data_IF_633701125769
#
_entry.id   IF_633701125769
#
_cell.length_a   1.000
_cell.length_b   1.000
_cell.length_c   1.000
_cell.angle_alpha   90.00
_cell.angle_beta   90.00
_cell.angle_gamma   90.00
#
_symmetry.space_group_name_H-M   'P 1'
#
loop_
_entity.id
_entity.type
_entity.pdbx_description
1 polymer ?
#
# COMPACT_ATOMS: atom_id res chain seq x y z
N UNK A 1 -4.20 18.43 -4.25
CA UNK A 1 -5.48 17.92 -4.29
C UNK A 1 -5.59 17.17 -3.09
N UNK A 2 -6.69 17.43 -2.41
CA UNK A 2 -7.37 16.97 -0.96
C UNK A 2 -7.78 15.35 -1.51
N UNK A 3 -7.72 14.68 -0.95
CA UNK A 3 -8.24 13.28 -1.49
C UNK A 3 -9.61 13.63 -0.38
N UNK A 4 -11.01 13.33 -1.10
CA UNK A 4 -11.97 13.22 -0.46
C UNK A 4 -11.64 12.84 1.27
N UNK A 5 -12.92 13.04 1.83
CA UNK A 5 -12.31 12.39 3.62
C UNK A 5 -13.37 11.16 2.97
N UNK A 6 -12.25 10.09 4.11
CA UNK A 6 -13.03 8.88 4.41
C UNK A 6 -14.73 8.51 4.67
N UNK A 7 -15.43 8.20 4.02
CA UNK A 7 -17.01 8.26 4.23
C UNK A 7 -16.74 6.82 4.72
N UNK A 8 -17.51 6.98 5.80
CA UNK A 8 -17.41 5.43 7.02
C UNK A 8 -18.93 5.33 6.57
N UNK A 9 -20.07 5.83 6.16
CA UNK A 9 -21.12 5.28 6.02
C UNK A 9 -21.25 4.93 4.66
N UNK A 10 -20.50 4.52 3.85
CA UNK A 10 -20.20 3.37 2.21
C UNK A 10 -19.84 2.52 2.59
N UNK A 11 -18.39 2.75 3.66
CA UNK A 11 -17.82 1.29 3.93
C UNK A 11 -19.21 0.32 5.07
N UNK A 12 -19.91 1.11 6.37
CA UNK A 12 -21.37 1.09 6.74
C UNK A 12 -21.88 -0.17 5.90
N UNK A 13 -22.68 0.45 4.87
CA UNK A 13 -23.62 0.01 3.96
C UNK A 13 -22.79 -1.49 2.92
N UNK A 14 -21.76 -1.06 2.60
CA UNK A 14 -20.70 -1.98 2.00
C UNK A 14 -20.80 -3.43 2.74
N UNK A 15 -20.65 -3.36 4.31
CA UNK A 15 -20.65 -4.29 5.06
C UNK A 15 -21.72 -5.20 4.66
N UNK A 16 -22.69 -4.45 5.15
CA UNK A 16 -23.99 -4.86 5.00
C UNK A 16 -24.76 -5.23 4.06
N UNK A 17 -24.56 -4.81 2.92
CA UNK A 17 -24.96 -5.81 1.72
C UNK A 17 -25.07 -6.96 1.46
N UNK A 18 -25.98 -7.51 1.05
CA UNK A 18 -25.74 -9.33 0.65
C UNK A 18 -24.36 -9.92 -0.26
N UNK A 19 -23.58 -11.01 0.17
CA UNK A 19 -22.80 -11.62 -0.65
C UNK A 19 -22.68 -11.68 -2.30
N UNK A 20 -23.87 -11.29 -2.85
CA UNK A 20 -24.49 -11.44 -4.17
C UNK A 20 -24.24 -10.12 -4.48
N UNK A 21 -24.57 -9.25 -4.26
CA UNK A 21 -24.26 -7.65 -4.30
C UNK A 21 -22.91 -6.97 -4.27
N UNK A 22 -22.30 -7.81 -2.81
CA UNK A 22 -21.21 -7.02 -2.86
C UNK A 22 -19.90 -7.95 -4.15
N UNK A 23 -20.63 -9.13 -4.34
CA UNK A 23 -19.83 -9.23 -6.08
C UNK A 23 -19.81 -8.99 -7.31
N UNK A 24 -21.16 -8.59 -7.17
CA UNK A 24 -21.51 -7.96 -8.13
C UNK A 24 -21.10 -6.46 -8.18
N UNK A 25 -20.91 -5.96 -7.43
CA UNK A 25 -20.39 -4.20 -7.31
C UNK A 25 -18.72 -4.36 -7.46
N UNK A 26 -17.89 -5.92 -6.61
CA UNK A 26 -16.70 -6.00 -7.00
C UNK A 26 -16.37 -6.69 -8.55
N UNK A 27 -17.22 -7.24 -9.62
CA UNK A 27 -17.55 -7.38 -10.54
C UNK A 27 -17.26 -6.05 -12.06
N UNK A 28 -18.25 -5.18 -10.98
CA UNK A 28 -18.20 -4.11 -11.68
C UNK A 28 -17.09 -2.86 -11.68
N UNK A 29 -16.85 -3.26 -10.58
CA UNK A 29 -15.09 -2.05 -10.05
C UNK A 29 -14.11 -2.58 -10.96
N UNK A 30 -14.08 -3.95 -11.35
CA UNK A 30 -13.30 -4.55 -12.19
C UNK A 30 -13.14 -4.36 -13.62
N UNK A 31 -14.49 -4.06 -14.04
CA UNK A 31 -14.66 -3.77 -15.66
C UNK A 31 -14.58 -2.51 -15.72
N UNK A 32 -14.78 -1.19 -14.91
CA UNK A 32 -14.12 -0.08 -14.63
C UNK A 32 -12.73 -0.04 -14.46
N UNK A 33 -11.68 -0.70 -14.18
CA UNK A 33 -10.64 -0.88 -13.52
C UNK A 33 -10.14 -1.97 -13.85
N UNK A 34 -9.76 -2.59 -15.14
CA UNK A 34 -9.39 -3.53 -15.46
C UNK A 34 -7.73 -4.06 -15.18
N UNK A 35 -7.40 -5.58 -15.08
CA UNK A 35 -6.30 -5.21 -14.43
C UNK A 35 -4.81 -4.75 -15.42
N UNK A 36 -4.95 -4.59 -16.91
CA UNK A 36 -4.34 -4.02 -17.31
C UNK A 36 -3.78 -2.52 -17.25
N UNK A 37 -4.68 -1.87 -16.47
CA UNK A 37 -4.25 -0.73 -16.01
C UNK A 37 -3.08 -0.12 -15.53
N UNK A 38 -3.40 -1.80 -14.21
CA UNK A 38 -2.46 -1.70 -13.32
C UNK A 38 -0.51 -1.96 -13.94
N UNK A 39 -0.93 -2.35 -15.25
CA UNK A 39 0.72 -2.72 -15.51
C UNK A 39 1.33 -1.42 -16.09
N UNK A 40 0.87 -0.38 -16.31
CA UNK A 40 1.65 1.34 -16.76
C UNK A 40 2.20 1.72 -15.79
N UNK A 41 3.50 1.69 -15.48
CA UNK A 41 4.70 2.70 -14.63
C UNK A 41 4.27 3.42 -14.45
N UNK A 42 4.58 4.50 -13.06
CA UNK A 42 4.35 5.41 -12.40
C UNK A 42 4.81 6.71 -14.23
N UNK A 43 3.90 7.18 -13.92
CA UNK A 43 4.55 8.41 -15.97
C UNK A 43 5.72 9.02 -15.31
N UNK A 44 6.55 9.13 -16.42
CA UNK A 44 7.94 10.02 -16.45
C UNK A 44 7.57 11.04 -15.98
N UNK A 45 6.58 11.52 -16.75
CA UNK A 45 6.53 13.54 -16.39
C UNK A 45 5.47 13.64 -15.17
N UNK A 46 6.02 14.68 -14.33
CA UNK A 46 5.85 14.52 -13.02
C UNK A 46 6.03 13.80 -11.60
N UNK A 47 6.44 12.67 -12.01
CA UNK A 47 6.52 11.69 -10.94
C UNK A 47 7.61 13.12 -10.02
N UNK A 48 7.20 12.83 -8.98
CA UNK A 48 8.44 13.25 -7.84
C UNK A 48 9.77 12.19 -7.38
N UNK A 49 11.05 13.11 -7.70
CA UNK A 49 11.91 12.10 -7.36
C UNK A 49 12.19 11.64 -6.64
N UNK A 50 12.42 10.61 -6.23
CA UNK A 50 12.97 9.36 -4.84
C UNK A 50 13.78 9.81 -4.19
N UNK A 51 14.88 10.59 -4.50
CA UNK A 51 15.94 11.43 -3.38
C UNK A 51 15.08 12.54 -2.77
N UNK A 52 14.40 13.08 -3.54
CA UNK A 52 13.10 14.29 -2.71
C UNK A 52 12.59 13.78 -1.66
N UNK A 53 11.88 12.10 -1.82
CA UNK A 53 11.20 11.36 -1.11
C UNK A 53 11.65 10.75 -0.21
N UNK A 54 12.77 10.33 0.14
CA UNK A 54 14.07 9.82 1.00
C UNK A 54 14.12 11.34 2.27
N UNK A 55 14.86 11.93 1.47
CA UNK A 55 15.51 13.25 2.07
C UNK A 55 14.16 13.79 2.83
N UNK A 56 12.76 13.89 2.34
CA UNK A 56 11.49 14.24 3.57
C UNK A 56 11.47 13.08 4.63
N UNK A 57 11.87 12.29 4.29
CA UNK A 57 11.99 11.03 5.60
C UNK A 57 12.94 11.41 6.27
N UNK A 58 14.11 11.70 6.08
CA UNK A 58 15.08 11.85 6.87
C UNK A 58 15.39 12.90 8.00
N UNK A 59 14.81 13.58 7.73
CA UNK A 59 14.27 14.59 8.45
C UNK A 59 13.74 14.27 9.99
N UNK A 60 12.92 13.40 9.90
CA UNK A 60 12.41 12.69 11.58
C UNK A 60 13.05 11.10 11.57
N UNK A 61 13.95 11.07 11.15
CA UNK A 61 14.82 9.69 11.32
C UNK A 61 16.06 10.26 12.11
N UNK A 62 16.46 9.39 12.82
CA UNK A 62 17.69 9.53 13.89
C UNK A 62 19.34 9.75 12.54
N UNK A 63 19.87 10.96 12.93
CA UNK A 63 20.53 11.19 11.87
C UNK A 63 21.47 10.09 11.87
N UNK A 64 22.29 9.73 12.81
CA UNK A 64 23.13 8.72 12.55
C UNK A 64 22.55 7.33 12.70
N UNK A 65 21.49 7.04 12.49
CA UNK A 65 21.23 6.03 11.30
C UNK A 65 20.54 5.83 9.65
N UNK A 66 20.84 7.04 9.57
CA UNK A 66 20.19 7.66 7.89
C UNK A 66 21.45 6.50 7.16
N UNK A 67 22.98 7.31 7.31
CA UNK A 67 23.98 6.42 6.29
C UNK A 67 23.62 4.58 6.35
N UNK A 68 23.19 3.99 7.45
CA UNK A 68 23.46 2.60 7.67
C UNK A 68 21.91 2.46 6.90
N UNK A 69 20.83 3.09 7.00
CA UNK A 69 19.85 2.50 6.37
C UNK A 69 19.93 2.58 4.42
N UNK A 70 20.42 3.64 4.19
CA UNK A 70 21.21 3.69 2.46
C UNK A 70 22.27 2.90 2.16
N UNK A 71 22.94 2.72 3.30
CA UNK A 71 24.24 1.61 3.14
C UNK A 71 23.86 -0.09 3.02
N UNK A 72 22.07 -0.31 3.77
CA UNK A 72 21.63 -1.47 3.53
C UNK A 72 20.87 -1.37 1.98
N UNK A 73 20.21 -0.24 1.88
CA UNK A 73 18.87 -0.20 0.41
C UNK A 73 19.83 -0.43 -0.66
N UNK A 74 21.31 0.01 -1.00
CA UNK A 74 21.45 0.23 -2.34
C UNK A 74 22.82 -1.08 -2.43
N UNK A 75 22.61 -2.01 -1.58
CA UNK A 75 23.20 -3.35 -1.59
C UNK A 75 22.78 -4.45 -3.14
N UNK A 76 21.27 -4.08 -3.06
CA UNK A 76 20.02 -5.09 -3.86
C UNK A 76 18.83 -4.67 -4.69
N UNK A 77 18.20 -5.00 -5.28
CA UNK A 77 16.77 -4.25 -5.71
C UNK A 77 15.67 -4.40 -4.52
N UNK A 78 16.19 -5.82 -4.07
CA UNK A 78 14.71 -6.25 -3.01
C UNK A 78 15.32 -5.72 -1.54
N UNK A 79 16.52 -5.14 -1.59
CA UNK A 79 16.81 -4.48 -0.25
C UNK A 79 16.21 -2.82 -0.17
N UNK A 80 16.50 -2.46 -1.15
CA UNK A 80 15.80 -1.49 -1.90
C UNK A 80 14.25 -1.16 -1.54
N UNK A 81 13.67 -2.29 -2.04
CA UNK A 81 12.16 -1.80 -2.22
C UNK A 81 12.02 -1.95 -0.59
N UNK A 82 12.41 -2.63 -0.03
CA UNK A 82 11.94 -2.99 2.13
C UNK A 82 12.28 -1.76 2.53
N UNK A 83 13.19 -0.54 1.79
CA UNK A 83 13.23 0.73 2.57
C UNK A 83 12.56 1.68 1.77
N UNK A 84 12.14 1.52 0.13
CA UNK A 84 11.35 2.51 -0.76
C UNK A 84 9.61 2.66 -0.28
N UNK A 85 9.16 2.62 0.72
CA UNK A 85 7.62 2.19 0.83
C UNK A 85 7.02 3.55 0.48
N UNK A 86 7.45 4.74 1.09
CA UNK A 86 6.75 5.98 0.48
C UNK A 86 6.96 6.60 -0.68
N UNK A 87 8.10 6.15 -1.59
CA UNK A 87 8.30 6.34 -2.83
C UNK A 87 7.23 5.39 -4.05
N UNK A 88 7.25 4.10 -3.27
CA UNK A 88 6.02 3.10 -3.90
C UNK A 88 5.00 3.85 -3.89
N UNK A 89 4.33 4.38 -2.88
CA UNK A 89 3.08 4.88 -2.27
C UNK A 89 2.91 6.06 -3.27
N UNK A 90 3.74 7.16 -3.43
CA UNK A 90 3.71 8.01 -4.36
C UNK A 90 3.85 7.98 -5.73
N UNK A 91 4.42 6.99 -6.19
CA UNK A 91 4.22 6.00 -7.48
C UNK A 91 2.72 5.58 -7.67
N UNK A 92 2.31 4.73 -6.87
CA UNK A 92 1.11 4.09 -6.48
C UNK A 92 -0.05 5.05 -6.84
N UNK A 93 0.14 6.35 -6.02
CA UNK A 93 -1.11 7.56 -5.78
C UNK A 93 -1.43 8.02 -6.95
N UNK A 94 -0.49 7.98 -8.21
CA UNK A 94 -1.01 8.19 -9.58
C UNK A 94 -1.42 6.96 -10.68
N UNK A 95 -1.69 6.00 -9.98
CA UNK A 95 -2.47 4.81 -10.94
C UNK A 95 -3.53 4.85 -10.38
N UNK A 96 -4.21 3.81 -11.55
CA UNK A 96 -5.75 3.62 -11.57
C UNK A 96 -6.22 2.88 -10.26
N UNK A 97 -7.44 3.53 -9.73
CA UNK A 97 -8.02 2.76 -8.24
C UNK A 97 -9.28 2.45 -8.62
N UNK A 98 -9.70 1.26 -7.90
CA UNK A 98 -11.09 0.94 -7.84
C UNK A 98 -12.62 1.85 -6.87
N UNK A 99 -11.80 2.83 -6.29
CA UNK A 99 -12.60 3.11 -4.83
C UNK A 99 -12.75 2.55 -3.94
N UNK A 100 -11.98 0.92 -3.69
CA UNK A 100 -12.28 0.02 -2.11
C UNK A 100 -11.42 0.49 -1.81
N UNK A 101 -11.19 1.29 -0.33
CA UNK A 101 -10.61 1.46 0.74
C UNK A 101 -10.80 0.39 1.81
N UNK A 102 -9.56 0.11 2.11
CA UNK A 102 -9.20 -0.67 3.22
C UNK A 102 -8.34 0.13 4.15
N UNK A 103 -8.04 -0.77 5.42
CA UNK A 103 -6.43 -0.17 6.02
C UNK A 103 -5.76 -1.27 5.46
N UNK A 104 -4.81 -0.12 4.82
CA UNK A 104 -3.48 -0.88 4.33
C UNK A 104 -2.61 -1.42 5.13
N UNK A 105 -1.42 -2.51 4.76
CA UNK A 105 -0.50 -2.31 5.89
C UNK A 105 0.25 -1.76 5.34
N UNK A 106 0.61 -1.01 4.28
CA UNK A 106 1.60 0.06 3.50
C UNK A 106 2.71 -0.38 2.83
N UNK A 107 3.45 -1.14 3.39
CA UNK A 107 4.48 -2.26 2.79
C UNK A 107 4.44 -3.44 2.98
N UNK A 108 3.72 -4.02 1.89
CA UNK A 108 3.22 -5.29 2.00
C UNK A 108 3.62 -6.19 1.02
N UNK A 109 5.31 -6.22 1.45
CA UNK A 109 6.45 -6.90 0.48
C UNK A 109 6.43 -8.54 1.40
N UNK A 110 6.46 -9.56 0.38
CA UNK A 110 6.81 -10.81 0.32
C UNK A 110 7.44 -10.99 1.92
N UNK A 111 8.18 -10.25 2.59
CA UNK A 111 8.64 -10.79 4.12
C UNK A 111 8.00 -10.08 4.96
N UNK A 112 6.67 -9.50 5.05
CA UNK A 112 5.75 -9.10 6.12
C UNK A 112 5.06 -10.25 6.19
N UNK A 113 5.03 -11.23 5.35
CA UNK A 113 3.98 -12.33 5.19
C UNK A 113 4.47 -13.70 6.50
N UNK A 114 4.12 -14.10 6.92
CA UNK A 114 4.87 -15.21 8.25
C UNK A 114 3.50 -15.95 9.29
N UNK A 115 3.94 -17.15 9.57
CA UNK A 115 3.31 -17.97 10.15
C UNK A 115 3.41 -17.45 11.50
N UNK A 116 2.21 -17.20 12.48
CA UNK A 116 2.35 -16.91 14.05
C UNK A 116 0.86 -17.25 14.17
N UNK A 117 0.28 -17.26 15.57
CA UNK A 117 -0.40 -18.28 16.23
C UNK A 117 -0.96 -16.78 16.81
N UNK A 118 -2.48 -17.18 16.32
CA UNK A 118 -3.77 -16.55 16.72
C UNK A 118 -4.22 -16.28 18.44
N UNK A 119 -4.60 -15.34 18.88
CA UNK A 119 -4.93 -15.67 20.50
C UNK A 119 -5.92 -16.84 20.50
N UNK A 120 -6.48 -17.65 19.70
CA UNK A 120 -7.03 -18.86 19.97
C UNK A 120 -6.21 -20.44 19.86
N UNK A 121 -4.78 -19.49 19.77
CA UNK A 121 -3.84 -20.63 19.05
C UNK A 121 -3.86 -20.85 18.03
N UNK A 122 -4.52 -21.07 16.95
CA UNK A 122 -4.68 -21.55 16.04
C UNK A 122 -3.08 -20.55 14.77
N UNK A 123 -2.46 -21.67 14.45
CA UNK A 123 -1.88 -21.14 13.44
C UNK A 123 -2.06 -20.67 12.43
N UNK A 124 -1.66 -19.54 11.88
CA UNK A 124 -2.20 -18.63 10.74
C UNK A 124 -0.98 -18.00 9.89
N UNK A 125 -1.26 -17.72 8.85
CA UNK A 125 -0.38 -16.94 7.84
C UNK A 125 -1.09 -15.77 7.04
N UNK A 126 -0.17 -14.62 7.83
CA UNK A 126 -1.11 -13.36 7.56
C UNK A 126 0.10 -12.10 7.42
N UNK A 127 0.02 -11.23 6.98
CA UNK A 127 0.26 -9.94 7.54
C UNK A 127 0.54 -9.45 9.03
N UNK A 128 2.10 -9.24 9.38
CA UNK A 128 2.76 -8.81 10.56
C UNK A 128 3.03 -7.12 10.25
N UNK A 129 3.10 -7.00 9.88
CA UNK A 129 4.08 -5.52 9.86
C UNK A 129 3.11 -4.42 9.68
N UNK A 130 2.55 -3.21 10.23
CA UNK A 130 1.79 -2.64 10.12
C UNK A 130 2.18 -1.44 10.71
N UNK A 131 3.33 -1.04 10.37
CA UNK A 131 4.32 0.11 10.64
C UNK A 131 3.66 0.98 9.80
N UNK A 132 3.83 1.13 8.68
CA UNK A 132 3.06 2.21 7.43
C UNK A 132 1.68 2.33 7.46
N UNK A 133 0.80 1.60 8.32
CA UNK A 133 -0.70 1.53 7.74
C UNK A 133 -1.42 2.47 7.96
N UNK A 134 -2.31 2.98 6.91
CA UNK A 134 -3.07 3.73 6.63
C UNK A 134 -4.54 3.69 5.56
N UNK A 135 -5.27 4.14 5.88
CA UNK A 135 -6.66 3.60 5.10
C UNK A 135 -6.70 3.92 3.81
N UNK A 136 -6.49 3.54 2.67
CA UNK A 136 -6.42 3.71 1.46
C UNK A 136 -7.08 2.40 0.34
N UNK A 137 -6.54 2.44 -1.33
CA UNK A 137 -7.11 1.93 -2.35
C UNK A 137 -6.26 0.28 -1.67
N UNK A 138 -7.16 -0.60 -1.99
CA UNK A 138 -6.60 -2.17 -1.56
C UNK A 138 -5.78 -2.07 -2.39
N UNK A 139 -5.22 -1.57 -3.96
CA UNK A 139 -4.58 -2.01 -5.13
C UNK A 139 -2.64 -1.52 -4.55
N UNK A 140 -3.14 -0.92 -3.40
CA UNK A 140 -1.33 -0.42 -3.19
C UNK A 140 -0.95 -1.92 -2.36
N UNK A 141 -1.22 -2.65 -1.81
CA UNK A 141 -0.80 -3.61 -0.85
C UNK A 141 -0.79 -5.35 -1.74
N UNK A 142 -1.46 -4.82 -3.22
CA UNK A 142 -1.69 -6.48 -4.03
C UNK A 142 -0.81 -6.64 -4.61
#
# INVERSE_FOLDING_TARGET
MSSPPFNSESESDYLRAAPAERYDAGRSRRKAVPLEAHIEAAPETGRTDPLTILARQDKTRLPELVPLRYGRMSRTPFTFLRGAAAIMGSDLAAGATTDLRVELCGDAHLGNYRWYFAPDREQVFDLNDFDETLPGPFEWDV
#
